data_IF_625074826419
#
_entry.id   IF_625074826419
#
_cell.length_a   1.000
_cell.length_b   1.000
_cell.length_c   1.000
_cell.angle_alpha   90.00
_cell.angle_beta   90.00
_cell.angle_gamma   90.00
#
_symmetry.space_group_name_H-M   'P 1'
#
loop_
_entity.id
_entity.type
_entity.pdbx_description
1 polymer ?
#
# COMPACT_ATOMS: atom_id res chain seq x y z
N UNK A 1 -19.30 15.85 6.62
CA UNK A 1 -18.30 15.58 7.20
C UNK A 1 -18.95 14.35 8.18
N UNK A 2 -19.88 14.16 8.62
CA UNK A 2 -20.58 12.85 9.96
C UNK A 2 -20.54 11.82 9.11
N UNK A 3 -20.91 12.06 7.87
CA UNK A 3 -20.86 10.40 7.30
C UNK A 3 -19.60 9.36 6.92
N UNK A 4 -18.60 10.47 6.58
CA UNK A 4 -17.26 9.94 6.09
C UNK A 4 -16.41 9.85 7.28
N UNK A 5 -16.83 10.11 8.67
CA UNK A 5 -16.36 9.72 10.14
C UNK A 5 -16.89 8.74 10.25
N UNK A 6 -18.56 8.56 10.26
CA UNK A 6 -19.19 6.92 10.38
C UNK A 6 -18.39 5.61 9.49
N UNK A 7 -18.44 6.24 8.31
CA UNK A 7 -17.92 5.17 7.25
C UNK A 7 -15.99 4.73 7.74
N UNK A 8 -15.00 5.30 8.06
CA UNK A 8 -13.86 5.10 9.03
C UNK A 8 -14.17 4.44 10.30
N UNK A 9 -14.58 4.72 11.10
CA UNK A 9 -14.99 4.18 12.23
C UNK A 9 -15.03 2.62 12.45
N UNK A 10 -15.39 1.84 11.53
CA UNK A 10 -15.59 -0.09 11.56
C UNK A 10 -14.20 -0.06 11.51
N UNK A 11 -13.15 0.44 10.17
CA UNK A 11 -11.84 0.39 10.09
C UNK A 11 -10.94 0.94 11.20
N UNK A 12 -11.37 1.95 11.54
CA UNK A 12 -10.41 2.18 12.94
C UNK A 12 -11.11 0.87 14.55
N UNK A 13 -12.08 1.15 14.78
CA UNK A 13 -12.52 0.09 15.91
C UNK A 13 -11.85 -1.37 15.83
N UNK A 14 -11.49 -1.86 14.66
CA UNK A 14 -10.57 -2.82 14.36
C UNK A 14 -9.03 -2.71 14.36
N UNK A 15 -9.14 -1.10 14.33
CA UNK A 15 -7.49 -1.19 14.57
C UNK A 15 -6.97 -1.32 16.01
N UNK A 16 -8.38 -0.93 16.81
CA UNK A 16 -8.36 -0.40 18.29
C UNK A 16 -8.21 -1.65 18.95
N UNK A 17 -9.40 -2.66 18.22
CA UNK A 17 -9.42 -3.70 18.82
C UNK A 17 -7.70 -4.65 18.67
N UNK A 18 -7.70 -4.43 17.50
CA UNK A 18 -6.20 -4.92 17.02
C UNK A 18 -5.38 -4.45 18.22
N UNK A 19 -5.06 -3.85 18.39
CA UNK A 19 -4.59 -3.34 19.56
C UNK A 19 -4.39 -3.46 21.26
N UNK A 20 -6.00 -3.74 21.37
CA UNK A 20 -6.04 -4.24 22.75
C UNK A 20 -6.59 -5.21 22.83
N UNK A 21 -6.48 -6.70 21.81
CA UNK A 21 -5.96 -7.87 21.51
C UNK A 21 -4.37 -8.29 21.91
N UNK A 22 -3.64 -7.58 21.52
CA UNK A 22 -2.26 -6.94 21.84
C UNK A 22 -1.69 -6.97 23.28
N UNK A 23 -2.42 -6.06 23.66
CA UNK A 23 -2.33 -5.72 25.84
C UNK A 23 -2.68 -6.83 26.37
N UNK A 24 -3.80 -7.85 26.18
CA UNK A 24 -4.11 -8.81 26.56
C UNK A 24 -3.55 -10.06 26.41
N UNK A 25 -2.58 -10.24 25.27
CA UNK A 25 -1.64 -11.32 24.86
C UNK A 25 -2.96 -12.13 24.93
N UNK A 26 -3.75 -12.16 24.03
CA UNK A 26 -4.38 -12.65 22.77
C UNK A 26 -4.47 -14.00 21.91
N UNK A 27 -3.51 -13.30 21.57
CA UNK A 27 -2.82 -14.12 20.28
C UNK A 27 -1.03 -14.40 20.73
N UNK A 28 -0.46 -15.25 19.92
CA UNK A 28 1.23 -15.54 20.14
C UNK A 28 1.68 -14.47 18.74
N UNK A 29 3.15 -14.10 19.27
CA UNK A 29 3.34 -13.02 18.13
C UNK A 29 3.52 -14.19 16.43
N UNK A 30 3.99 -15.52 17.03
CA UNK A 30 3.73 -15.95 15.55
C UNK A 30 2.58 -16.38 14.78
N UNK A 31 0.95 -16.41 15.52
CA UNK A 31 0.13 -16.30 14.80
C UNK A 31 -0.41 -15.17 14.00
N UNK A 32 0.04 -13.64 14.59
CA UNK A 32 -0.17 -12.57 13.73
C UNK A 32 0.68 -12.65 12.45
N UNK A 33 1.84 -13.30 12.22
CA UNK A 33 2.64 -13.67 11.17
C UNK A 33 2.06 -14.71 10.51
N UNK A 34 1.51 -15.82 10.49
CA UNK A 34 0.57 -16.61 10.14
C UNK A 34 -0.98 -16.06 9.70
N UNK A 35 -1.75 -14.79 9.90
CA UNK A 35 -2.82 -14.18 9.74
C UNK A 35 -2.52 -12.93 8.68
N UNK A 36 -1.09 -12.62 8.90
CA UNK A 36 -0.99 -11.99 7.83
C UNK A 36 -0.32 -12.77 6.65
N UNK A 37 -0.26 -13.43 6.61
CA UNK A 37 0.72 -14.41 5.81
C UNK A 37 -0.31 -15.17 4.82
N UNK A 38 -2.24 -15.67 5.82
CA UNK A 38 -3.12 -15.93 5.15
C UNK A 38 -3.63 -14.62 4.07
N UNK A 39 -3.85 -13.48 4.55
CA UNK A 39 -4.23 -12.42 3.79
C UNK A 39 -3.10 -11.74 2.48
N UNK A 40 -1.76 -11.89 3.06
CA UNK A 40 -0.89 -11.83 1.59
C UNK A 40 -1.10 -12.84 0.36
N UNK A 41 -1.01 -14.09 0.93
CA UNK A 41 -0.91 -15.34 0.19
C UNK A 41 -2.73 -15.71 -0.60
N UNK A 42 -3.70 -15.35 0.04
CA UNK A 42 -4.74 -15.90 0.11
C UNK A 42 -5.64 -14.54 -0.36
N UNK A 43 -6.07 -13.64 0.91
CA UNK A 43 -7.41 -12.47 0.79
C UNK A 43 -6.90 -11.57 -0.12
N UNK A 44 -5.57 -11.06 -0.39
CA UNK A 44 -5.15 -9.96 -1.44
C UNK A 44 -5.16 -10.05 -2.30
N UNK A 45 -4.59 -11.30 -2.59
CA UNK A 45 -4.86 -11.99 -4.09
C UNK A 45 -6.05 -12.37 -5.11
N UNK A 46 -6.93 -12.70 -3.71
CA UNK A 46 -8.16 -12.41 -4.43
C UNK A 46 -9.18 -11.31 -4.85
N UNK A 47 -8.45 -10.55 -4.01
CA UNK A 47 -9.64 -9.21 -3.74
C UNK A 47 -8.28 -8.25 -5.13
N UNK A 48 -7.55 -8.56 -5.17
CA UNK A 48 -7.15 -7.85 -6.47
C UNK A 48 -7.44 -8.51 -7.90
N UNK A 49 -7.41 -9.92 -7.94
CA UNK A 49 -7.84 -10.19 -8.86
C UNK A 49 -9.17 -10.03 -9.22
N UNK A 50 -10.50 -9.81 -8.25
CA UNK A 50 -11.72 -9.28 -8.15
C UNK A 50 -11.49 -7.91 -8.87
N UNK A 51 -10.51 -6.82 -8.28
CA UNK A 51 -10.27 -5.45 -9.11
C UNK A 51 -9.79 -5.69 -10.17
N UNK A 52 -9.03 -6.44 -10.68
CA UNK A 52 -8.33 -6.42 -12.13
C UNK A 52 -9.28 -6.98 -13.55
N UNK A 53 -10.31 -7.70 -12.54
CA UNK A 53 -11.11 -9.00 -13.85
C UNK A 53 -12.31 -7.99 -14.07
N UNK A 54 -12.65 -6.83 -13.31
CA UNK A 54 -13.89 -6.06 -13.80
C UNK A 54 -13.28 -5.13 -14.11
N UNK A 55 -11.74 -4.02 -14.19
CA UNK A 55 -11.53 -3.26 -15.05
C UNK A 55 -11.71 -3.24 -16.55
N UNK A 56 -11.79 -2.06 -16.63
CA UNK A 56 -11.44 -1.91 -18.78
C UNK A 56 -10.31 -1.07 -19.27
N UNK A 57 -9.72 -1.90 -19.42
CA UNK A 57 -8.57 -1.35 -19.67
C UNK A 57 -8.36 -0.25 -20.65
N UNK A 58 -7.94 0.60 -20.09
CA UNK A 58 -7.41 2.13 -20.96
C UNK A 58 -6.09 2.44 -21.31
N UNK A 59 -5.51 2.37 -22.47
CA UNK A 59 -3.73 3.11 -22.73
C UNK A 59 -3.46 4.30 -21.35
N UNK A 60 -4.79 5.03 -21.06
CA UNK A 60 -4.19 6.02 -20.23
C UNK A 60 -3.75 5.23 -18.90
N UNK A 61 -4.16 4.29 -18.83
CA UNK A 61 -3.89 3.63 -16.89
C UNK A 61 -2.09 3.42 -17.40
N UNK A 62 -1.39 3.00 -18.53
CA UNK A 62 -0.25 3.04 -18.85
C UNK A 62 0.43 3.98 -18.34
N UNK A 63 0.54 4.94 -18.60
CA UNK A 63 1.09 6.38 -18.15
C UNK A 63 0.73 6.75 -16.52
N UNK A 64 -0.73 6.41 -16.12
CA UNK A 64 -0.48 6.41 -14.60
C UNK A 64 0.44 5.06 -13.52
N UNK A 65 0.85 4.43 -14.25
CA UNK A 65 1.89 3.25 -14.14
C UNK A 65 3.17 3.53 -13.85
N UNK A 66 3.59 4.42 -15.20
CA UNK A 66 4.70 5.07 -15.36
C UNK A 66 5.02 5.55 -14.27
N UNK A 67 3.72 7.45 -14.15
CA UNK A 67 4.33 8.34 -13.53
C UNK A 67 4.19 7.55 -12.51
N UNK A 68 3.73 7.04 -11.04
CA UNK A 68 3.46 6.61 -10.54
C UNK A 68 5.27 5.82 -9.50
N UNK A 69 5.16 5.52 -10.40
CA UNK A 69 6.80 4.22 -10.75
C UNK A 69 7.65 5.52 -10.27
N UNK A 70 7.62 6.78 -11.33
CA UNK A 70 8.40 7.55 -11.82
C UNK A 70 8.60 8.59 -10.02
N UNK A 71 7.22 8.72 -9.48
CA UNK A 71 6.89 9.52 -8.49
C UNK A 71 8.11 8.82 -7.17
N UNK A 72 7.84 7.37 -7.51
CA UNK A 72 8.42 6.68 -5.85
C UNK A 72 10.04 7.13 -6.91
N UNK A 73 10.71 6.55 -7.66
CA UNK A 73 12.31 6.52 -8.15
C UNK A 73 12.52 8.19 -7.67
N UNK A 74 11.49 9.45 -7.95
CA UNK A 74 11.60 10.65 -7.35
C UNK A 74 12.08 11.01 -6.07
N UNK A 75 11.41 10.35 -5.29
CA UNK A 75 11.10 10.32 -3.89
C UNK A 75 11.94 9.52 -3.12
N UNK A 76 12.63 8.57 -3.87
CA UNK A 76 13.64 8.15 -3.24
C UNK A 76 15.46 8.43 -3.80
N UNK A 77 15.44 9.45 -4.65
CA UNK A 77 16.60 9.95 -5.28
C UNK A 77 16.06 11.33 -4.15
N UNK A 78 15.02 12.12 -3.98
CA UNK A 78 15.29 13.35 -3.32
C UNK A 78 15.62 12.76 -1.65
N UNK A 79 15.19 11.74 -1.46
CA UNK A 79 15.39 10.92 0.34
C UNK A 79 17.05 10.73 0.06
N UNK A 80 17.80 10.39 -1.11
CA UNK A 80 19.02 10.28 -0.79
C UNK A 80 19.78 11.64 -0.81
N UNK A 81 19.50 12.61 -1.94
CA UNK A 81 19.52 14.34 -1.88
C UNK A 81 19.59 14.91 -0.23
N UNK A 82 18.52 14.58 0.43
CA UNK A 82 17.65 15.12 1.37
C UNK A 82 18.85 14.47 3.14
N UNK A 83 19.37 13.19 3.09
CA UNK A 83 20.14 12.20 3.49
C UNK A 83 21.44 12.94 3.72
N UNK A 84 22.37 13.88 2.22
CA UNK A 84 23.30 14.28 2.59
C UNK A 84 22.78 15.78 3.05
N UNK A 85 22.08 16.40 2.37
CA UNK A 85 21.76 17.95 2.81
C UNK A 85 21.62 17.94 4.45
N UNK A 86 20.60 17.51 5.38
CA UNK A 86 20.39 17.06 6.43
C UNK A 86 21.64 16.72 7.08
N UNK A 87 22.54 15.75 6.84
CA UNK A 87 23.34 14.50 7.59
C UNK A 87 23.37 13.76 8.43
N UNK A 88 22.02 13.12 7.59
CA UNK A 88 21.47 11.66 8.23
C UNK A 88 21.74 10.43 7.49
N UNK A 89 22.47 10.13 8.73
CA UNK A 89 23.74 8.77 8.53
C UNK A 89 22.56 7.61 7.85
N UNK A 90 21.59 7.40 8.74
CA UNK A 90 20.93 5.83 8.49
C UNK A 90 20.27 6.04 6.74
N UNK A 91 20.89 4.96 6.31
CA UNK A 91 20.96 4.21 4.55
C UNK A 91 19.28 4.04 4.50
N UNK A 92 18.67 3.95 5.27
CA UNK A 92 16.82 3.57 5.35
C UNK A 92 16.30 4.67 5.74
N UNK A 93 16.94 6.29 5.60
CA UNK A 93 15.90 7.21 5.04
C UNK A 93 15.62 7.68 4.29
N UNK A 94 16.28 7.09 2.98
CA UNK A 94 15.89 7.80 1.54
C UNK A 94 14.91 6.49 0.93
N UNK A 95 15.08 5.23 1.70
CA UNK A 95 14.27 3.85 0.92
C UNK A 95 12.71 4.36 2.10
N UNK A 96 12.73 4.58 3.15
CA UNK A 96 11.41 5.65 3.84
C UNK A 96 10.77 6.21 3.08
N UNK A 97 11.56 6.90 2.33
CA UNK A 97 10.47 7.91 1.50
C UNK A 97 9.75 7.66 0.15
N UNK A 98 10.36 6.40 -0.29
CA UNK A 98 10.22 5.44 -1.60
C UNK A 98 8.87 4.17 -1.20
N UNK A 99 7.97 3.81 -2.18
CA UNK A 99 6.98 2.99 -1.82
C UNK A 99 5.87 3.45 -1.31
N UNK A 100 4.47 2.14 -1.10
CA UNK A 100 3.75 2.80 -0.07
C UNK A 100 3.00 1.71 0.50
N UNK A 101 2.45 1.39 1.87
CA UNK A 101 1.87 0.13 2.18
C UNK A 101 0.32 0.08 2.00
N UNK A 102 0.23 0.52 0.41
CA UNK A 102 -1.22 0.34 -0.04
C UNK A 102 -1.83 -1.03 -0.13
N UNK A 103 -0.91 -2.33 -0.49
CA UNK A 103 -1.47 -3.59 -0.22
C UNK A 103 -2.23 -4.21 0.95
N UNK A 104 -1.39 -3.51 2.25
CA UNK A 104 -2.44 -3.44 3.62
C UNK A 104 -3.05 -2.99 4.04
N UNK A 105 -2.36 -1.62 3.99
CA UNK A 105 -2.80 -0.40 4.47
C UNK A 105 -4.13 0.41 3.50
N UNK A 106 -3.30 0.68 2.62
CA UNK A 106 -4.19 1.29 1.36
C UNK A 106 -5.68 0.50 1.10
N UNK A 107 -5.49 -0.55 0.70
CA UNK A 107 -7.03 -0.79 0.51
C UNK A 107 -7.99 -0.91 1.28
N UNK A 108 -7.55 -1.37 2.58
CA UNK A 108 -8.48 -1.40 3.63
C UNK A 108 -9.09 0.09 3.94
N UNK A 109 -8.22 1.74 3.99
CA UNK A 109 -9.08 2.31 4.91
C UNK A 109 -9.88 2.77 2.97
N UNK A 110 -9.32 2.87 1.89
CA UNK A 110 -10.05 3.14 0.64
C UNK A 110 -11.11 2.67 0.57
N UNK A 111 -11.29 0.87 0.81
CA UNK A 111 -12.50 0.27 0.72
C UNK A 111 -13.58 1.05 1.50
N UNK A 112 -12.88 1.39 3.26
CA UNK A 112 -14.09 1.68 3.73
C UNK A 112 -14.72 2.90 3.84
N UNK A 113 -13.73 4.05 2.61
CA UNK A 113 -14.51 5.13 2.75
C UNK A 113 -15.36 5.43 1.07
N UNK A 114 -14.25 4.78 0.45
CA UNK A 114 -15.19 5.03 -1.26
C UNK A 114 -15.96 3.64 -1.50
N UNK A 115 -15.98 2.95 -0.67
CA UNK A 115 -16.64 1.58 -1.16
C UNK A 115 -15.62 0.24 -2.41
N UNK A 116 -16.39 -0.84 -2.09
CA UNK A 116 -15.39 -2.04 -2.52
C UNK A 116 -15.55 -2.18 -4.20
N UNK A 117 -16.46 -0.97 -4.73
CA UNK A 117 -16.79 -0.98 -6.21
C UNK A 117 -15.91 0.33 -6.92
N UNK A 118 -15.05 0.82 -5.99
CA UNK A 118 -13.73 2.21 -6.06
C UNK A 118 -12.76 1.21 -6.68
N UNK A 119 -12.23 0.06 -6.19
CA UNK A 119 -11.52 -0.51 -5.95
C UNK A 119 -10.32 -0.84 -6.93
N UNK A 120 -11.13 -0.94 -8.20
CA UNK A 120 -10.49 -1.31 -9.43
C UNK A 120 -9.36 0.05 -9.64
N UNK A 121 -10.05 1.09 -9.39
CA UNK A 121 -8.90 2.92 -9.65
C UNK A 121 -7.94 2.54 -8.59
N UNK A 122 -7.92 2.21 -6.97
CA UNK A 122 -6.91 2.19 -6.62
C UNK A 122 -5.71 1.25 -7.19
N UNK A 123 -6.21 0.11 -7.46
CA UNK A 123 -5.57 -1.10 -7.99
C UNK A 123 -4.60 -0.42 -9.37
N UNK A 124 -5.17 0.29 -10.04
CA UNK A 124 -4.49 0.90 -11.43
C UNK A 124 -3.36 1.75 -10.85
N UNK A 125 -3.56 2.38 -9.84
CA UNK A 125 -2.55 3.62 -9.22
C UNK A 125 -1.64 2.77 -8.42
N UNK A 126 -1.91 1.98 -7.58
CA UNK A 126 -0.92 0.98 -7.20
C UNK A 126 -0.26 0.00 -7.80
N UNK A 127 -0.61 0.00 -8.70
CA UNK A 127 0.46 -1.28 -10.19
C UNK A 127 2.03 -0.32 -9.96
N UNK A 128 1.71 0.73 -9.95
CA UNK A 128 3.05 1.67 -10.56
C UNK A 128 4.00 1.14 -9.36
N UNK A 129 2.94 1.54 -8.08
CA UNK A 129 4.12 1.46 -6.60
C UNK A 129 4.90 0.06 -6.62
N UNK A 130 3.89 -0.69 -6.98
CA UNK A 130 4.56 -1.99 -6.49
C UNK A 130 5.04 -2.67 -7.52
N UNK A 131 5.28 -1.79 -8.87
CA UNK A 131 6.40 -2.23 -10.14
C UNK A 131 7.44 -1.71 -9.21
N UNK A 132 7.71 -0.17 -8.67
CA UNK A 132 8.75 0.32 -7.86
C UNK A 132 9.28 -0.91 -6.77
N UNK A 133 8.69 -1.48 -5.77
CA UNK A 133 8.97 -1.95 -4.65
C UNK A 133 9.32 -3.43 -4.95
N UNK A 134 9.14 -3.75 -5.81
CA UNK A 134 9.76 -5.06 -6.59
C UNK A 134 10.98 -5.35 -7.24
N UNK A 135 10.81 -3.94 -8.04
CA UNK A 135 12.15 -3.62 -9.11
C UNK A 135 13.54 -2.85 -8.75
N UNK A 136 13.23 -1.82 -7.51
CA UNK A 136 13.40 -0.91 -7.11
C UNK A 136 14.02 -0.89 -6.00
N UNK A 137 12.63 -0.96 -4.54
CA UNK A 137 12.81 -1.12 -3.21
C UNK A 137 13.54 -2.50 -2.82
N UNK A 138 12.89 -3.53 -3.22
CA UNK A 138 13.49 -5.26 -3.21
C UNK A 138 14.99 -4.81 -3.53
N UNK A 139 15.18 -4.45 -4.45
CA UNK A 139 16.90 -4.28 -5.12
C UNK A 139 17.97 -4.00 -4.01
N UNK A 140 17.45 -2.59 -3.42
CA UNK A 140 18.10 -1.71 -2.45
C UNK A 140 17.99 -2.57 -1.32
N UNK A 141 16.68 -2.82 -0.46
CA UNK A 141 16.67 -3.43 0.58
C UNK A 141 17.85 -4.93 0.55
N UNK A 142 17.72 -6.05 -0.56
CA UNK A 142 18.57 -7.07 0.02
C UNK A 142 20.01 -6.53 -0.72
N UNK A 143 20.47 -5.34 -1.65
CA UNK A 143 21.81 -5.22 -1.19
C UNK A 143 22.76 -4.63 -0.11
N UNK A 144 21.10 -4.13 1.15
CA UNK A 144 21.99 -4.02 2.17
C UNK A 144 21.99 -5.39 2.92
N UNK A 145 21.09 -6.02 2.66
CA UNK A 145 21.26 -7.08 3.38
C UNK A 145 22.12 -8.01 3.27
N UNK A 146 22.12 -8.61 2.11
CA UNK A 146 22.93 -10.02 1.49
C UNK A 146 23.93 -9.63 0.34
N UNK A 147 24.37 -8.37 0.00
CA UNK A 147 24.63 -7.52 -1.01
C UNK A 147 24.18 -7.80 -2.78
N UNK A 148 24.67 -7.39 -3.63
CA UNK A 148 23.96 -7.42 -4.90
C UNK A 148 23.48 -8.38 -5.38
N UNK A 149 22.07 -8.45 -5.50
CA UNK A 149 21.56 -9.53 -6.44
C UNK A 149 21.41 -9.67 -7.59
N UNK A 150 20.87 -10.69 -8.45
CA UNK A 150 20.72 -10.80 -9.69
C UNK A 150 19.50 -10.27 -10.30
N UNK A 151 19.01 -9.88 -11.41
CA UNK A 151 18.37 -9.51 -12.05
C UNK A 151 16.97 -10.50 -12.03
N UNK A 152 17.33 -11.74 -12.44
CA UNK A 152 17.03 -13.07 -12.69
C UNK A 152 15.91 -13.37 -11.61
N UNK A 153 16.69 -13.13 -10.11
CA UNK A 153 15.83 -13.28 -8.79
C UNK A 153 14.85 -12.23 -8.82
N UNK A 154 15.09 -10.78 -9.06
CA UNK A 154 14.18 -9.83 -8.36
C UNK A 154 12.38 -10.42 -9.62
N UNK A 155 13.61 -10.55 -11.01
CA UNK A 155 12.04 -11.18 -11.66
C UNK A 155 11.25 -12.69 -11.34
N UNK A 156 12.16 -13.19 -10.81
CA UNK A 156 11.78 -14.52 -10.29
C UNK A 156 10.45 -14.79 -8.81
N UNK A 157 11.11 -13.13 -7.65
CA UNK A 157 10.56 -13.67 -6.98
C UNK A 157 8.89 -12.62 -7.39
N UNK A 158 9.28 -11.63 -8.41
CA UNK A 158 7.97 -11.21 -8.93
C UNK A 158 7.40 -11.96 -9.21
N UNK A 159 7.34 -12.72 -10.47
CA UNK A 159 6.77 -13.88 -11.52
C UNK A 159 5.79 -15.02 -10.03
N UNK A 160 6.61 -14.92 -9.15
CA UNK A 160 6.27 -16.09 -8.19
C UNK A 160 5.28 -15.44 -7.14
N UNK A 161 5.18 -13.71 -6.96
CA UNK A 161 4.10 -13.56 -5.89
C UNK A 161 2.49 -13.74 -5.81
N UNK A 162 1.97 -14.16 -5.43
CA UNK A 162 0.41 -14.89 -5.49
C UNK A 162 -0.21 -13.53 -5.76
N UNK A 163 0.17 -12.37 -5.03
CA UNK A 163 -0.49 -11.11 -5.56
C UNK A 163 -0.36 -10.49 -7.47
N UNK A 164 1.00 -10.82 -7.42
CA UNK A 164 1.59 -10.25 -9.07
C UNK A 164 0.25 -11.75 -9.71
N UNK A 165 0.50 -12.82 -9.48
CA UNK A 165 0.06 -13.60 -10.43
C UNK A 165 -1.62 -13.23 -10.32
N UNK A 166 -2.15 -13.07 -9.37
CA UNK A 166 -3.41 -12.75 -9.44
C UNK A 166 -3.89 -10.82 -10.14
N UNK A 167 -2.87 -10.37 -9.99
CA UNK A 167 -3.31 -9.16 -10.89
C UNK A 167 -3.45 -9.41 -12.26
N UNK A 168 -2.73 -10.34 -12.94
CA UNK A 168 -1.87 -10.72 -13.94
C UNK A 168 -3.28 -11.97 -14.74
N UNK A 169 -3.84 -12.79 -13.86
CA UNK A 169 -5.48 -13.16 -14.14
C UNK A 169 -6.26 -12.85 -13.78
N UNK A 170 -6.31 -11.28 -13.35
CA UNK A 170 -7.59 -10.46 -12.94
C UNK A 170 -7.10 -9.82 -14.56
N UNK A 171 -5.81 -9.07 -15.14
CA UNK A 171 -6.17 -8.41 -16.40
C UNK A 171 -6.74 -9.59 -17.51
N UNK A 172 -5.98 -10.55 -17.83
CA UNK A 172 -6.06 -11.68 -18.48
C UNK A 172 -7.58 -11.84 -18.85
N UNK A 173 -8.37 -12.33 -17.64
CA UNK A 173 -9.73 -12.10 -17.38
C UNK A 173 -10.74 -10.93 -18.30
N UNK A 174 -10.32 -10.18 -17.50
CA UNK A 174 -10.96 -8.56 -18.33
C UNK A 174 -10.87 -8.74 -20.03
N UNK A 175 -9.79 -9.02 -20.23
CA UNK A 175 -9.11 -8.98 -21.77
C UNK A 175 -10.37 -10.45 -22.62
N UNK A 176 -9.91 -11.35 -21.96
CA UNK A 176 -11.16 -12.46 -22.48
C UNK A 176 -12.41 -12.14 -22.82
N UNK A 177 -12.48 -12.01 -21.21
CA UNK A 177 -14.15 -11.27 -21.05
C UNK A 177 -14.97 -10.41 -21.96
N UNK A 178 -13.99 -9.32 -22.46
CA UNK A 178 -14.47 -7.84 -22.90
C UNK A 178 -15.91 -7.71 -22.77
N UNK A 179 -16.64 -7.26 -23.58
CA UNK A 179 -17.99 -6.95 -23.40
C UNK A 179 -18.70 -8.05 -23.27
N UNK A 180 -18.94 -9.36 -22.66
CA UNK A 180 -19.55 -10.21 -22.98
C UNK A 180 -20.36 -10.35 -21.52
N UNK A 181 -21.76 -10.37 -21.48
CA UNK A 181 -21.79 -10.75 -20.11
C UNK A 181 -21.91 -12.25 -19.66
N UNK A 182 -21.64 -12.22 -19.03
CA UNK A 182 -21.12 -13.80 -18.36
C UNK A 182 -21.70 -13.88 -17.12
N UNK A 183 -22.53 -12.90 -16.58
CA UNK A 183 -23.09 -12.87 -15.44
C UNK A 183 -24.30 -14.49 -15.26
N UNK A 184 -25.14 -14.60 -16.28
CA UNK A 184 -25.99 -16.11 -16.13
C UNK A 184 -25.03 -17.74 -16.40
N UNK A 185 -23.52 -17.19 -16.45
CA UNK A 185 -22.86 -18.58 -15.96
C UNK A 185 -22.90 -18.68 -14.86
N UNK A 186 -23.24 -19.74 -14.08
CA UNK A 186 -23.04 -20.80 -13.03
C UNK A 186 -21.70 -20.60 -12.26
N UNK A 187 -20.74 -21.43 -12.87
CA UNK A 187 -19.42 -21.19 -12.75
C UNK A 187 -18.92 -19.87 -12.35
N UNK A 188 -18.94 -19.06 -13.54
CA UNK A 188 -18.08 -18.13 -13.50
C UNK A 188 -19.05 -16.81 -11.71
N UNK A 189 -20.23 -17.29 -12.13
CA UNK A 189 -20.79 -16.88 -10.48
C UNK A 189 -20.04 -17.73 -9.34
N UNK A 190 -20.18 -18.61 -9.63
CA UNK A 190 -19.81 -19.76 -8.01
C UNK A 190 -18.12 -19.01 -7.86
N UNK A 191 -17.26 -18.99 -8.90
CA UNK A 191 -15.66 -18.52 -8.64
C UNK A 191 -15.55 -17.15 -8.13
N UNK A 192 -16.57 -16.36 -8.80
CA UNK A 192 -16.17 -14.73 -8.42
C UNK A 192 -17.37 -14.38 -6.76
N UNK A 193 -18.10 -15.85 -6.61
CA UNK A 193 -18.30 -15.54 -5.22
C UNK A 193 -17.43 -15.92 -4.15
N UNK A 194 -16.76 -16.81 -4.40
CA UNK A 194 -14.78 -16.95 -3.85
C UNK A 194 -14.53 -16.41 -3.86
N UNK A 195 -13.87 -15.98 -4.81
CA UNK A 195 -13.07 -14.74 -4.61
C UNK A 195 -13.43 -13.72 -4.29
N UNK A 196 -14.71 -13.39 -3.57
CA UNK A 196 -15.35 -12.18 -3.28
C UNK A 196 -15.33 -12.90 -1.26
N UNK A 197 -15.94 -13.69 -1.28
CA UNK A 197 -15.51 -14.54 0.49
C UNK A 197 -14.06 -14.19 0.89
N UNK A 198 -13.15 -14.61 -0.10
CA UNK A 198 -11.80 -14.46 0.48
C UNK A 198 -11.19 -12.99 0.78
N UNK A 199 -11.45 -12.25 -0.62
CA UNK A 199 -11.24 -11.03 -0.55
C UNK A 199 -11.88 -10.24 0.06
N UNK A 200 -13.23 -10.58 0.80
CA UNK A 200 -13.69 -9.64 1.80
C UNK A 200 -12.92 -10.03 2.95
N UNK A 201 -12.02 -10.81 3.68
CA UNK A 201 -11.00 -11.02 4.35
C UNK A 201 -9.95 -10.05 4.67
N UNK A 202 -9.90 -9.45 3.68
CA UNK A 202 -8.08 -8.43 3.52
C UNK A 202 -8.47 -7.82 4.48
N UNK A 203 -9.97 -6.24 4.57
CA UNK A 203 -10.16 -5.21 5.31
C UNK A 203 -9.58 -5.91 6.97
N UNK A 204 -10.79 -6.76 7.26
CA UNK A 204 -10.78 -6.98 8.52
C UNK A 204 -9.57 -7.91 9.68
N UNK A 205 -8.90 -8.33 8.76
CA UNK A 205 -7.47 -9.34 9.24
C UNK A 205 -6.04 -8.52 9.37
N UNK A 206 -6.05 -7.93 7.92
CA UNK A 206 -5.16 -6.38 7.71
C UNK A 206 -5.18 -5.20 9.07
N UNK A 207 -6.74 -4.83 9.44
CA UNK A 207 -6.57 -3.68 10.64
C UNK A 207 -6.65 -4.16 11.87
N UNK A 208 -7.09 -5.67 11.86
CA UNK A 208 -6.66 -6.56 12.84
C UNK A 208 -4.80 -6.40 13.26
N UNK A 209 -4.53 -6.94 12.31
CA UNK A 209 -3.16 -7.08 12.39
C UNK A 209 -2.13 -6.10 12.96
N UNK A 210 -2.30 -4.98 11.97
CA UNK A 210 -1.75 -3.51 12.07
C UNK A 210 -2.13 -3.02 13.44
N UNK A 211 -3.11 -3.50 13.97
CA UNK A 211 -3.42 -2.82 15.30
C UNK A 211 -2.57 -3.58 16.20
N UNK A 212 -2.41 -4.94 16.38
CA UNK A 212 -1.24 -5.72 17.01
C UNK A 212 -0.29 -5.26 16.91
N UNK A 213 0.25 -5.21 15.92
CA UNK A 213 1.70 -5.00 15.39
C UNK A 213 2.47 -3.33 15.53
N UNK A 214 1.33 -2.35 16.02
CA UNK A 214 1.55 -1.13 16.87
C UNK A 214 2.37 -0.90 17.94
N UNK A 215 3.65 -0.57 17.96
CA UNK A 215 4.34 -0.62 18.92
C UNK A 215 4.90 1.01 19.02
N UNK A 216 5.20 1.69 19.91
CA UNK A 216 5.39 3.05 19.90
C UNK A 216 6.60 3.27 20.98
N UNK A 217 7.68 3.68 20.18
CA UNK A 217 9.13 4.27 21.51
C UNK A 217 9.22 5.67 20.94
N UNK A 218 8.35 6.45 21.77
CA UNK A 218 8.11 8.22 21.88
C UNK A 218 10.13 8.83 22.19
N UNK A 219 11.21 7.72 22.97
CA UNK A 219 12.36 8.14 23.18
C UNK A 219 13.61 8.47 22.03
N UNK A 220 13.32 8.20 20.81
CA UNK A 220 13.84 8.34 19.87
C UNK A 220 13.14 8.81 18.57
N UNK A 221 12.08 9.19 18.73
CA UNK A 221 11.10 9.30 17.21
C UNK A 221 11.18 10.96 16.64
N UNK A 222 12.54 11.52 16.91
CA UNK A 222 12.72 12.63 16.48
C UNK A 222 13.19 12.53 15.01
N UNK A 223 13.85 11.69 14.26
CA UNK A 223 13.77 11.31 13.00
C UNK A 223 12.76 10.89 12.33
N UNK A 224 12.21 9.92 12.82
CA UNK A 224 10.95 9.27 12.02
C UNK A 224 10.14 10.27 12.20
N UNK A 225 9.46 11.38 13.09
CA UNK A 225 8.89 12.04 12.98
C UNK A 225 9.15 13.36 11.72
N UNK A 226 10.47 13.60 11.74
CA UNK A 226 11.35 14.49 10.38
C UNK A 226 10.99 13.73 9.18
N UNK A 227 11.17 12.39 8.91
CA UNK A 227 10.98 11.25 7.63
C UNK A 227 9.50 11.43 7.52
N UNK A 228 8.66 11.21 8.66
CA UNK A 228 6.98 11.50 8.05
C UNK A 228 6.74 13.00 7.51
N UNK A 229 7.86 13.90 8.05
CA UNK A 229 7.15 15.27 7.63
C UNK A 229 7.20 15.36 6.41
N UNK A 230 8.67 15.26 6.31
CA UNK A 230 9.46 15.55 4.82
C UNK A 230 8.56 14.72 3.52
N UNK A 231 8.09 13.32 3.81
CA UNK A 231 7.86 12.81 2.95
C UNK A 231 6.34 13.09 2.56
N UNK A 232 5.29 13.36 3.44
CA UNK A 232 4.01 13.72 3.90
C UNK A 232 3.97 15.08 2.60
N UNK A 233 4.65 15.92 3.05
CA UNK A 233 4.61 17.68 2.43
C UNK A 233 5.20 16.98 0.80
N UNK A 234 6.36 16.41 0.28
CA UNK A 234 6.53 15.67 -1.09
C UNK A 234 5.76 15.30 -1.75
N UNK A 235 4.89 14.12 -0.89
CA UNK A 235 3.97 13.41 -1.38
C UNK A 235 3.15 14.06 -1.69
N UNK A 236 2.33 15.05 -0.78
CA UNK A 236 1.33 15.56 -0.98
C UNK A 236 1.20 16.40 -2.15
N UNK A 237 2.11 17.42 -1.99
CA UNK A 237 2.78 18.41 -3.76
C UNK A 237 2.30 17.41 -4.71
N UNK A 238 2.90 16.35 -4.93
CA UNK A 238 2.83 15.39 -6.10
C UNK A 238 2.29 14.93 -6.60
N UNK A 239 1.20 14.86 -5.09
CA UNK A 239 -0.71 13.96 -5.73
C UNK A 239 -1.23 15.58 -6.14
N UNK A 240 -1.25 16.66 -5.35
CA UNK A 240 -1.34 18.01 -6.08
C UNK A 240 -1.30 18.31 -7.49
N UNK A 241 -0.14 18.16 -7.68
CA UNK A 241 0.72 18.14 -8.76
C UNK A 241 -0.01 17.46 -9.90
N UNK A 242 0.53 16.09 -9.55
CA UNK A 242 -0.43 15.00 -10.90
C UNK A 242 -2.06 15.00 -11.00
N UNK A 243 -2.69 15.42 -9.90
CA UNK A 243 -4.13 15.61 -10.32
C UNK A 243 -4.21 16.46 -11.04
N UNK A 244 -4.07 17.98 -10.98
CA UNK A 244 -4.33 18.99 -11.70
C UNK A 244 -3.35 18.85 -12.51
N UNK A 245 -2.63 18.36 -12.88
CA UNK A 245 -2.16 18.37 -14.62
C UNK A 245 -2.52 17.37 -15.53
N UNK A 246 -2.25 15.98 -14.55
CA UNK A 246 -2.23 14.58 -15.11
C UNK A 246 -3.50 14.04 -15.35
N UNK A 247 -4.15 13.96 -14.41
CA UNK A 247 -5.21 13.62 -14.19
C UNK A 247 -6.23 13.99 -14.49
N UNK A 248 -6.69 15.24 -14.43
CA UNK A 248 -7.40 16.28 -14.83
C UNK A 248 -7.42 17.37 -16.44
N UNK A 249 -6.37 17.75 -16.55
CA UNK A 249 -6.02 18.39 -17.68
C UNK A 249 -5.47 18.02 -18.98
N UNK A 250 -4.77 16.04 -18.57
CA UNK A 250 -4.24 15.65 -19.52
C UNK A 250 -5.09 14.32 -20.23
N UNK A 251 -5.28 13.67 -18.87
CA UNK A 251 -5.98 12.30 -18.91
C UNK A 251 -7.69 12.20 -19.14
N UNK A 252 -7.85 13.31 -18.32
CA UNK A 252 -9.85 13.07 -18.61
C UNK A 252 -10.35 12.31 -17.53
N UNK A 253 -9.61 11.94 -16.47
CA UNK A 253 -9.70 10.71 -15.27
C UNK A 253 -10.97 11.39 -14.84
N UNK A 254 -11.93 10.07 -13.92
CA UNK A 254 -12.94 10.76 -13.16
C UNK A 254 -12.14 10.84 -11.86
N UNK A 255 -13.08 11.96 -11.24
CA UNK A 255 -12.38 12.25 -9.96
C UNK A 255 -11.95 11.48 -8.69
N UNK A 256 -12.76 10.19 -9.19
CA UNK A 256 -12.36 8.99 -8.01
C UNK A 256 -11.16 8.47 -8.33
N UNK A 257 -10.42 9.15 -9.24
CA UNK A 257 -8.66 8.56 -9.08
C UNK A 257 -7.40 9.67 -8.86
N UNK A 258 -8.32 10.77 -8.67
CA UNK A 258 -7.50 12.02 -7.91
C UNK A 258 -8.08 11.41 -6.14
N UNK A 259 -8.60 10.83 -5.96
CA UNK A 259 -8.85 10.51 -4.45
C UNK A 259 -8.04 9.25 -4.34
N UNK A 260 -7.87 8.02 -4.96
CA UNK A 260 -6.86 6.99 -4.97
C UNK A 260 -5.56 7.50 -5.16
N UNK A 261 -5.23 8.24 -6.06
CA UNK A 261 -3.89 8.96 -5.91
C UNK A 261 -3.50 9.41 -4.37
N UNK A 262 -4.38 10.70 -4.04
CA UNK A 262 -4.47 11.02 -2.63
C UNK A 262 -4.18 10.23 -1.33
N UNK A 263 -4.99 8.90 -1.31
CA UNK A 263 -5.03 7.33 -0.60
C UNK A 263 -4.10 7.03 -0.53
N UNK A 264 -3.37 6.41 -1.55
CA UNK A 264 -2.54 5.59 -1.97
C UNK A 264 -0.63 6.50 -1.44
N UNK A 265 -0.84 7.92 -1.90
CA UNK A 265 0.32 8.92 -1.70
C UNK A 265 0.43 9.42 -0.01
N UNK A 266 -0.80 9.16 0.55
CA UNK A 266 -1.00 9.51 2.60
C UNK A 266 -0.22 7.93 3.06
N UNK A 267 -0.69 6.90 2.27
CA UNK A 267 0.28 5.68 2.84
C UNK A 267 1.57 5.77 3.67
N UNK A 268 1.88 5.24 4.47
CA UNK A 268 2.98 4.71 5.76
C UNK A 268 4.05 4.10 4.51
N UNK A 269 5.41 4.12 4.50
CA UNK A 269 6.45 3.27 3.71
C UNK A 269 6.02 1.53 3.61
N UNK A 270 6.69 0.94 2.89
CA UNK A 270 6.32 -0.06 2.96
C UNK A 270 6.38 -0.80 4.43
N UNK A 271 5.60 -1.83 4.80
CA UNK A 271 6.27 -2.73 6.29
C UNK A 271 7.34 -3.74 5.83
N UNK A 272 7.46 -4.49 4.68
CA UNK A 272 8.19 -4.95 3.96
C UNK A 272 10.04 -4.40 4.24
N UNK A 273 10.20 -3.21 4.61
CA UNK A 273 11.62 -2.67 4.89
C UNK A 273 11.75 -3.35 6.27
N UNK A 274 10.69 -3.80 6.96
CA UNK A 274 10.93 -4.11 8.21
C UNK A 274 12.06 -5.65 8.26
N UNK A 275 11.66 -6.70 7.43
CA UNK A 275 11.64 -7.81 6.82
C UNK A 275 13.27 -7.74 6.68
N UNK A 276 13.95 -6.77 5.73
CA UNK A 276 15.17 -6.97 5.57
C UNK A 276 16.00 -5.97 6.41
N UNK A 277 16.26 -5.97 7.78
CA UNK A 277 16.88 -4.79 8.81
C UNK A 277 17.81 -6.19 8.99
N UNK A 278 18.77 -5.53 8.84
CA UNK A 278 20.07 -6.61 9.66
C UNK A 278 19.75 -6.87 11.41
N UNK A 279 19.92 -7.78 12.07
CA UNK A 279 19.72 -7.92 13.16
C UNK A 279 20.32 -7.46 14.73
N UNK A 280 21.82 -7.36 14.20
CA UNK A 280 23.10 -6.63 14.79
C UNK A 280 22.52 -4.69 14.29
N UNK A 281 21.45 -3.97 14.03
CA UNK A 281 21.64 -2.48 13.87
C UNK A 281 20.91 -2.15 14.74
N UNK A 282 20.73 -2.28 15.30
CA UNK A 282 19.13 -2.19 16.79
C UNK A 282 19.21 -0.08 16.79
N UNK A 283 19.85 1.02 16.01
CA UNK A 283 19.53 1.90 15.85
C UNK A 283 19.03 1.85 14.68
N UNK A 284 18.98 1.45 13.62
CA UNK A 284 18.11 1.52 12.38
C UNK A 284 16.61 0.59 12.57
N UNK A 285 16.53 -0.25 13.21
CA UNK A 285 15.79 -1.01 13.64
C UNK A 285 14.56 -0.36 14.12
N UNK A 286 15.02 0.50 15.83
CA UNK A 286 14.21 1.11 16.26
C UNK A 286 13.78 2.12 15.48
N UNK A 287 14.80 2.87 14.38
CA UNK A 287 13.78 4.17 13.45
C UNK A 287 13.13 3.87 12.67
N UNK A 288 13.54 2.39 11.62
CA UNK A 288 12.76 1.81 10.65
C UNK A 288 11.01 1.56 11.57
N UNK A 289 11.42 0.99 12.25
CA UNK A 289 9.71 0.46 13.12
C UNK A 289 9.07 1.61 13.83
N UNK A 290 9.76 2.36 14.45
CA UNK A 290 8.88 3.45 15.26
C UNK A 290 9.01 4.75 13.84
N UNK A 291 9.48 4.59 12.56
CA UNK A 291 8.35 5.24 11.43
C UNK A 291 7.29 4.70 10.83
N UNK A 292 7.44 3.34 10.65
CA UNK A 292 6.52 2.69 10.34
C UNK A 292 4.95 2.62 10.90
N UNK A 293 5.26 2.62 12.76
CA UNK A 293 4.38 2.79 13.59
C UNK A 293 3.47 3.89 13.10
N UNK A 294 4.88 5.24 13.58
CA UNK A 294 4.00 6.42 13.68
C UNK A 294 3.67 6.83 12.90
N UNK A 295 4.28 6.76 11.30
CA UNK A 295 3.39 7.00 9.94
C UNK A 295 2.08 6.05 9.38
N UNK A 296 1.92 5.00 10.73
CA UNK A 296 0.69 4.19 10.09
C UNK A 296 -0.63 5.15 10.21
N UNK A 297 -0.41 5.87 12.04
CA UNK A 297 -1.55 6.50 12.33
C UNK A 297 -1.63 7.65 12.25
N UNK A 298 -0.47 8.59 11.44
CA UNK A 298 -0.49 9.85 10.84
C UNK A 298 -1.11 9.79 9.55
N UNK A 299 -0.66 8.50 8.64
CA UNK A 299 -1.88 8.11 7.43
C UNK A 299 -2.86 7.81 7.69
N UNK A 300 -3.32 7.76 8.73
CA UNK A 300 -4.86 6.88 8.73
C UNK A 300 -5.62 8.29 9.14
N UNK A 301 -4.97 9.11 10.02
CA UNK A 301 -5.51 10.78 10.57
C UNK A 301 -5.54 11.93 9.41
N UNK A 302 -4.31 11.97 8.52
CA UNK A 302 -4.11 12.33 7.21
C UNK A 302 -5.36 11.96 6.03
N UNK A 303 -5.48 10.57 5.91
CA UNK A 303 -6.61 10.31 5.39
C UNK A 303 -7.84 10.79 5.67
N UNK A 304 -8.26 10.36 6.89
CA UNK A 304 -9.60 10.94 7.55
C UNK A 304 -9.56 12.49 7.18
N UNK A 305 -8.86 13.35 7.24
CA UNK A 305 -9.26 15.17 6.92
C UNK A 305 -9.31 14.90 5.91
N UNK A 306 -8.08 14.57 4.93
CA UNK A 306 -8.02 15.00 3.56
C UNK A 306 -9.31 14.18 2.92
N UNK A 307 -9.75 13.22 2.97
CA UNK A 307 -11.02 12.62 2.56
C UNK A 307 -12.28 13.10 3.01
N UNK A 308 -12.28 14.51 4.27
CA UNK A 308 -13.17 15.03 4.89
C UNK A 308 -13.42 17.03 3.75
N UNK A 309 -11.91 16.86 3.49
CA UNK A 309 -11.76 18.42 2.58
C UNK A 309 -12.38 18.11 1.22
N UNK A 310 -11.17 17.23 0.73
CA UNK A 310 -11.31 16.70 -0.37
C UNK A 310 -12.37 15.97 -0.97
N UNK A 311 -13.42 16.82 -1.94
CA UNK A 311 -14.77 16.40 -2.35
C UNK A 311 -14.96 16.99 -3.53
#
# INVERSE_FOLDING_TARGET
>A
MTKIFFSVLPVLTLFVLGYLLQRIYFFKERSIGDIKKLVVSIALPCLLFRAFSQLELQPKFLVVVVLVFGICGIMLMLGEMLAHALHISSPYFPILLGGFETGMLGYAIFIAVYGIDEIDKLAIIDLGQVLFVFFVLMALLMKHRDGAQSVSQLVKMFLSSPVIISIFLGIFVSLVKGDADYSTNRMVHFVGQVMTLLGNLTVPLICLVIGYELKFDFHSARLSVKTIIIRKIFLIAFALLMNKVVFVRILHLEPIYEYALLAMFLMPPPFVIALFLKEEDQENQQYVVNTLSLSTIVSIGLFIVISMVYR
#
